data_IF_876888456657
#
_entry.id   IF_876888456657
#
_cell.length_a   1.000
_cell.length_b   1.000
_cell.length_c   1.000
_cell.angle_alpha   90.00
_cell.angle_beta   90.00
_cell.angle_gamma   90.00
#
_symmetry.space_group_name_H-M   'P 1'
#
loop_
_entity.id
_entity.type
_entity.pdbx_description
1 polymer ?
#
# COMPACT_ATOMS: atom_id res chain seq x y z
N UNK A 1 -14.41 -19.44 20.08
CA UNK A 1 -13.71 -17.97 20.84
C UNK A 1 -12.83 -18.05 21.45
N UNK A 2 -11.61 -18.12 20.93
CA UNK A 2 -11.53 -16.48 20.52
C UNK A 2 -9.80 -16.18 19.71
N UNK A 3 -9.21 -16.82 18.71
CA UNK A 3 -8.72 -16.94 17.94
C UNK A 3 -8.05 -17.00 16.30
N UNK A 4 -9.44 -17.59 15.87
CA UNK A 4 -9.21 -18.01 14.55
C UNK A 4 -9.53 -17.32 13.76
N UNK A 5 -10.48 -15.84 13.71
CA UNK A 5 -11.80 -15.00 13.06
C UNK A 5 -11.24 -13.92 13.34
N UNK A 6 -9.89 -13.48 13.82
CA UNK A 6 -9.43 -11.79 13.31
C UNK A 6 -8.79 -11.48 12.03
N UNK A 7 -8.58 -12.39 11.26
CA UNK A 7 -7.94 -11.94 10.20
C UNK A 7 -8.82 -12.28 9.06
N UNK A 8 -10.56 -12.03 9.11
CA UNK A 8 -11.05 -12.12 7.62
C UNK A 8 -10.40 -11.87 6.51
N UNK A 9 -10.28 -13.07 5.74
CA UNK A 9 -10.19 -13.39 4.43
C UNK A 9 -11.52 -12.48 3.86
N UNK A 10 -11.55 -11.12 4.06
CA UNK A 10 -12.45 -10.32 3.15
C UNK A 10 -11.47 -11.01 1.73
N UNK A 11 -12.06 -11.20 0.69
CA UNK A 11 -11.52 -11.56 -0.04
C UNK A 11 -10.49 -10.47 -1.21
N UNK A 12 -9.30 -10.17 -0.45
CA UNK A 12 -8.72 -8.77 -1.17
C UNK A 12 -8.15 -8.57 -2.62
N UNK A 13 -9.52 -8.93 -3.46
CA UNK A 13 -9.63 -8.91 -4.62
C UNK A 13 -8.71 -9.82 -5.29
N UNK A 14 -9.10 -10.12 -6.34
CA UNK A 14 -8.19 -11.21 -7.35
C UNK A 14 -6.86 -10.38 -7.32
N UNK A 15 -6.40 -9.60 -6.72
CA UNK A 15 -4.95 -9.31 -7.02
C UNK A 15 -3.92 -8.81 -5.69
N UNK A 16 -3.98 -9.27 -4.46
CA UNK A 16 -3.88 -9.56 -3.17
C UNK A 16 -2.10 -9.31 -3.19
N UNK A 17 -1.75 -9.65 -4.26
CA UNK A 17 0.24 -9.08 -4.44
C UNK A 17 0.55 -7.82 -4.71
N UNK A 18 -0.66 -7.15 -5.45
CA UNK A 18 -0.09 -5.32 -5.54
C UNK A 18 -0.60 -4.84 -4.38
N UNK A 19 -1.58 -5.49 -3.64
CA UNK A 19 -2.36 -4.62 -2.49
C UNK A 19 -0.83 -5.03 -1.18
N UNK A 20 -0.29 -6.34 -0.97
CA UNK A 20 1.14 -6.27 -0.35
C UNK A 20 1.86 -5.48 -1.01
N UNK A 21 2.21 -5.45 -1.76
CA UNK A 21 3.36 -4.70 -2.14
C UNK A 21 3.11 -3.27 -2.23
N UNK A 22 1.71 -2.47 -2.03
CA UNK A 22 1.55 -1.15 -1.82
C UNK A 22 1.85 -1.08 -0.11
N UNK A 23 1.15 -1.95 0.92
CA UNK A 23 1.44 -1.87 2.09
C UNK A 23 2.83 -2.10 2.07
N UNK A 24 3.62 -3.26 1.89
CA UNK A 24 5.10 -2.82 2.17
C UNK A 24 5.58 -1.60 2.08
N UNK A 25 5.70 -1.34 0.72
CA UNK A 25 6.08 0.09 0.29
C UNK A 25 5.81 1.35 1.55
N UNK A 26 4.18 1.31 1.63
CA UNK A 26 4.13 2.66 2.83
C UNK A 26 4.72 1.91 4.06
N UNK A 27 4.73 1.46 4.59
CA UNK A 27 5.22 0.95 5.75
C UNK A 27 6.87 1.33 6.05
N UNK A 28 7.63 0.61 4.75
CA UNK A 28 9.39 1.03 4.39
C UNK A 28 9.25 3.19 4.00
N UNK A 29 8.72 3.36 3.39
CA UNK A 29 8.75 4.82 3.20
C UNK A 29 8.30 5.50 4.11
N UNK A 30 7.36 5.56 5.08
CA UNK A 30 6.54 5.99 5.98
C UNK A 30 7.79 5.56 7.12
N UNK A 31 8.56 4.72 7.50
CA UNK A 31 9.74 4.39 8.56
C UNK A 31 10.85 5.06 7.82
N UNK A 32 10.96 5.09 6.85
CA UNK A 32 12.62 6.16 6.55
C UNK A 32 12.39 7.64 6.44
N UNK A 33 10.97 8.33 6.09
CA UNK A 33 10.43 9.54 6.52
C UNK A 33 10.49 9.62 7.64
N UNK A 34 10.12 9.10 8.98
CA UNK A 34 9.79 8.92 10.02
C UNK A 34 11.36 9.19 10.95
N UNK A 35 11.88 7.97 10.85
CA UNK A 35 13.60 8.17 11.10
C UNK A 35 14.41 9.07 10.40
N UNK A 36 14.22 9.35 9.24
CA UNK A 36 14.67 10.66 9.17
C UNK A 36 14.46 11.74 10.00
N UNK A 37 12.82 12.24 9.93
CA UNK A 37 12.41 13.75 10.10
C UNK A 37 12.60 13.62 11.46
N UNK A 38 12.84 12.68 12.49
CA UNK A 38 13.12 12.57 14.24
C UNK A 38 14.46 12.40 14.32
N UNK A 39 15.55 11.52 13.90
CA UNK A 39 16.74 10.99 13.84
C UNK A 39 18.16 12.13 13.99
N UNK A 40 18.55 12.37 14.54
CA UNK A 40 19.98 12.93 14.13
C UNK A 40 20.80 11.91 13.73
N UNK A 41 20.44 12.19 12.27
CA UNK A 41 21.64 10.99 10.98
C UNK A 41 22.72 12.58 10.34
N UNK A 42 23.52 12.05 10.23
CA UNK A 42 24.35 12.44 9.21
C UNK A 42 23.90 12.67 7.35
N UNK A 43 22.97 11.77 7.33
CA UNK A 43 22.63 11.22 5.88
C UNK A 43 21.22 11.20 5.92
N UNK A 44 20.34 12.45 6.80
CA UNK A 44 19.44 12.61 7.07
C UNK A 44 18.36 12.67 5.93
N UNK A 45 18.69 13.58 5.01
CA UNK A 45 18.14 14.32 3.74
C UNK A 45 18.03 13.02 2.92
N UNK A 46 18.85 11.63 2.64
CA UNK A 46 18.81 10.90 2.01
C UNK A 46 17.25 9.74 2.32
N UNK A 47 16.89 9.94 3.22
CA UNK A 47 16.18 8.92 3.97
C UNK A 47 14.83 9.78 4.08
N UNK A 48 14.93 11.18 3.78
CA UNK A 48 13.60 11.88 3.52
C UNK A 48 13.02 11.53 2.22
N UNK A 49 14.03 11.88 1.20
CA UNK A 49 14.00 11.86 -0.67
C UNK A 49 13.46 10.26 -0.80
N UNK A 50 14.78 9.37 -0.08
CA UNK A 50 14.17 7.94 -0.53
C UNK A 50 12.46 7.39 0.34
N UNK A 51 12.28 8.13 1.47
CA UNK A 51 10.99 7.72 1.94
C UNK A 51 10.04 8.28 1.17
N UNK A 52 9.75 9.62 0.47
CA UNK A 52 8.70 9.78 -0.49
C UNK A 52 8.43 9.60 -1.48
N UNK A 53 10.12 9.39 -2.07
CA UNK A 53 9.87 8.05 -3.48
C UNK A 53 9.38 7.17 -3.62
N UNK A 54 9.13 6.51 -2.31
CA UNK A 54 9.14 5.09 -1.99
C UNK A 54 7.61 5.22 -1.73
N UNK A 55 7.57 6.01 -1.29
CA UNK A 55 5.73 6.61 -1.06
C UNK A 55 4.82 6.54 -1.76
N UNK A 56 5.48 8.03 -2.97
CA UNK A 56 5.27 8.03 -4.21
C UNK A 56 4.59 7.07 -5.14
N UNK A 57 6.00 5.86 -5.18
CA UNK A 57 6.05 4.80 -6.16
C UNK A 57 4.64 3.81 -5.28
N UNK A 58 4.35 3.69 -4.49
CA UNK A 58 3.81 2.80 -3.64
C UNK A 58 2.08 2.96 -4.46
N UNK A 59 1.47 4.29 -4.45
CA UNK A 59 0.67 4.73 -4.82
C UNK A 59 0.57 4.27 -6.29
N UNK A 60 1.24 3.77 -7.00
CA UNK A 60 1.17 3.26 -8.69
C UNK A 60 0.47 1.55 -8.54
N UNK A 61 1.01 1.02 -7.08
CA UNK A 61 0.57 -0.09 -6.74
C UNK A 61 -0.79 0.04 -6.36
N UNK A 62 -1.63 1.17 -5.47
CA UNK A 62 -3.06 1.29 -5.27
C UNK A 62 -3.79 1.19 -6.63
N UNK A 63 -3.37 2.49 -7.09
CA UNK A 63 -4.15 2.27 -8.35
C UNK A 63 -4.21 1.16 -9.04
N UNK A 64 -3.00 0.33 -9.42
CA UNK A 64 -3.19 -1.17 -10.24
C UNK A 64 -3.85 -1.98 -9.38
N UNK A 65 -4.09 -1.99 -8.06
CA UNK A 65 -5.07 -2.98 -7.10
C UNK A 65 -6.34 -2.44 -7.19
N UNK A 66 -6.53 -1.34 -7.05
CA UNK A 66 -7.69 -0.65 -6.99
C UNK A 66 -8.34 -0.50 -8.63
N UNK A 67 -7.53 -0.68 -10.06
CA UNK A 67 -8.62 -0.69 -11.42
C UNK A 67 -8.63 -2.24 -11.51
N UNK A 68 -7.63 -3.10 -10.99
CA UNK A 68 -8.00 -4.83 -11.49
C UNK A 68 -9.00 -5.12 -10.32
N UNK A 69 -9.47 -4.39 -9.37
CA UNK A 69 -10.51 -4.78 -8.11
C UNK A 69 -11.60 -4.56 -8.79
N UNK A 70 -12.02 -3.66 -9.36
CA UNK A 70 -13.62 -2.91 -10.26
C UNK A 70 -14.09 -4.12 -10.55
N UNK A 71 -15.30 -4.18 -10.13
CA UNK A 71 -15.78 -5.36 -10.34
C UNK A 71 -17.41 -4.29 -11.41
N UNK A 72 -17.24 -4.51 -12.63
CA UNK A 72 -18.84 -3.99 -12.91
C UNK A 72 -19.68 -4.87 -13.28
N UNK A 73 -20.93 -4.75 -12.27
CA UNK A 73 -21.97 -5.99 -12.82
C UNK A 73 -22.38 -5.51 -13.95
N UNK A 74 -22.40 -6.30 -14.59
CA UNK A 74 -23.14 -6.79 -16.08
C UNK A 74 -24.67 -6.29 -16.68
N UNK A 75 -25.80 -6.05 -15.28
CA UNK A 75 -26.88 -5.56 -15.10
C UNK A 75 -26.80 -4.32 -15.10
N UNK A 76 -26.04 -3.48 -14.90
CA UNK A 76 -25.63 -1.73 -14.91
C UNK A 76 -24.98 -1.99 -16.22
N UNK A 77 -24.49 -2.73 -17.57
CA UNK A 77 -24.36 -2.54 -18.73
C UNK A 77 -25.66 -2.56 -19.96
N UNK A 78 -26.63 -2.95 -19.46
CA UNK A 78 -27.46 -3.34 -20.39
C UNK A 78 -28.29 -1.43 -20.87
N UNK A 79 -27.82 -0.87 -21.96
CA UNK A 79 -28.22 -0.04 -22.52
C UNK A 79 -29.26 -0.43 -23.79
#
# INVERSE_FOLDING_TARGET
MLLGKLWGMCSLGRCALFFGLALLLDVVGLVLLLVGIFASLDFWDFLIYTGSLILAFSLLFWIAWYTLNIEVPLEKLDL
#
